data_IF_996050858936
#
_entry.id   IF_996050858936
#
_cell.length_a   1.000
_cell.length_b   1.000
_cell.length_c   1.000
_cell.angle_alpha   90.00
_cell.angle_beta   90.00
_cell.angle_gamma   90.00
#
_symmetry.space_group_name_H-M   'P 1'
#
loop_
_entity.id
_entity.type
_entity.pdbx_description
1 polymer ?
#
# COMPACT_ATOMS: atom_id res chain seq x y z
N UNK A 1 -17.68 13.35 27.20
CA UNK A 1 -16.88 14.16 25.81
C UNK A 1 -15.82 12.99 25.26
N UNK A 2 -15.56 11.90 26.15
CA UNK A 2 -14.94 10.74 25.57
C UNK A 2 -15.67 9.98 24.85
N UNK A 3 -16.86 10.20 25.29
CA UNK A 3 -18.37 9.10 24.33
C UNK A 3 -18.29 9.78 22.67
N UNK A 4 -18.24 10.99 22.85
CA UNK A 4 -18.47 11.88 21.57
C UNK A 4 -17.19 11.70 20.80
N UNK A 5 -15.83 11.50 21.43
CA UNK A 5 -14.82 10.67 20.96
C UNK A 5 -15.10 9.13 19.98
N UNK A 6 -15.44 8.35 21.30
CA UNK A 6 -15.71 7.12 20.76
C UNK A 6 -16.89 6.91 19.72
N UNK A 7 -17.88 7.61 19.78
CA UNK A 7 -18.84 7.83 18.73
C UNK A 7 -18.25 8.01 17.22
N UNK A 8 -17.53 9.11 16.93
CA UNK A 8 -16.99 10.09 15.94
C UNK A 8 -15.64 8.79 15.29
N UNK A 9 -15.17 8.37 16.34
CA UNK A 9 -13.98 6.99 16.04
C UNK A 9 -15.10 5.66 15.79
N UNK A 10 -15.81 5.42 15.90
CA UNK A 10 -16.96 4.24 16.09
C UNK A 10 -17.43 5.00 14.15
N UNK A 11 -17.86 5.90 13.96
CA UNK A 11 -18.64 6.26 12.96
C UNK A 11 -17.32 6.43 11.32
N UNK A 12 -16.13 6.96 11.90
CA UNK A 12 -14.93 7.01 11.41
C UNK A 12 -14.29 5.91 10.92
N UNK A 13 -14.41 4.99 11.34
CA UNK A 13 -13.62 3.60 11.79
C UNK A 13 -14.86 2.65 11.94
N UNK A 14 -15.74 2.41 10.91
CA UNK A 14 -16.44 1.85 10.80
C UNK A 14 -16.71 0.32 11.08
N UNK A 15 -17.88 -0.20 11.66
CA UNK A 15 -17.87 -1.64 12.09
C UNK A 15 -17.09 -2.68 11.88
N UNK A 16 -16.86 -3.68 12.62
CA UNK A 16 -15.97 -4.36 12.65
C UNK A 16 -15.70 -5.25 11.39
N UNK A 17 -14.42 -5.84 11.05
CA UNK A 17 -13.89 -6.34 9.71
C UNK A 17 -14.75 -7.28 9.48
N UNK A 18 -15.97 -7.12 8.42
CA UNK A 18 -15.89 -8.58 7.67
C UNK A 18 -14.46 -8.60 6.67
N UNK A 19 -14.63 -9.71 6.57
CA UNK A 19 -13.14 -10.71 6.27
C UNK A 19 -13.19 -9.58 4.32
N UNK A 20 -12.84 -8.81 4.09
CA UNK A 20 -12.69 -8.00 3.05
C UNK A 20 -11.97 -8.71 1.64
N UNK A 21 -11.27 -9.68 2.39
CA UNK A 21 -10.44 -10.80 1.12
C UNK A 21 -10.53 -12.15 1.27
N UNK A 22 -10.80 -12.64 -0.17
CA UNK A 22 -11.32 -14.51 0.04
C UNK A 22 -9.47 -15.27 0.24
N UNK A 23 -8.91 -14.57 -0.15
CA UNK A 23 -7.59 -15.34 -0.23
C UNK A 23 -6.43 -15.10 0.68
N UNK A 24 -5.89 -15.65 1.91
CA UNK A 24 -4.73 -15.19 2.23
C UNK A 24 -3.37 -14.74 1.21
N UNK A 25 -3.21 -15.50 0.25
CA UNK A 25 -2.04 -15.32 -0.25
C UNK A 25 -2.34 -14.34 -1.21
N UNK A 26 -3.35 -13.68 -2.17
CA UNK A 26 -3.71 -12.31 -2.69
C UNK A 26 -3.45 -11.59 -1.67
N UNK A 27 -3.54 -11.21 -0.12
CA UNK A 27 -2.99 -10.07 0.65
C UNK A 27 -1.61 -10.15 0.41
N UNK A 28 -0.74 -11.19 0.50
CA UNK A 28 0.76 -11.43 0.74
C UNK A 28 1.11 -10.55 -0.80
N UNK A 29 0.41 -11.12 -2.02
CA UNK A 29 1.04 -10.64 -3.15
C UNK A 29 0.55 -8.94 -3.43
N UNK A 30 -0.56 -8.51 -2.61
CA UNK A 30 -1.43 -7.46 -3.24
C UNK A 30 -0.14 -6.56 -2.34
N UNK A 31 0.22 -6.92 -1.03
CA UNK A 31 1.41 -5.63 -0.22
C UNK A 31 2.39 -5.89 -1.10
N UNK A 32 2.97 -6.94 -1.92
CA UNK A 32 4.35 -6.59 -2.55
C UNK A 32 4.19 -6.05 -4.17
N UNK A 33 2.48 -5.81 -4.66
CA UNK A 33 2.67 -5.02 -5.51
C UNK A 33 2.20 -3.62 -5.16
N UNK A 34 1.82 -3.23 -4.11
CA UNK A 34 1.67 -1.80 -3.51
C UNK A 34 2.76 -1.29 -2.99
N UNK A 35 4.07 -2.34 -2.40
CA UNK A 35 5.45 -1.72 -2.03
C UNK A 35 5.88 -1.90 -3.26
N UNK A 36 6.34 -2.40 -4.93
CA UNK A 36 6.74 -1.97 -5.71
C UNK A 36 7.77 -3.57 -5.88
N UNK A 37 7.35 -4.26 -4.52
CA UNK A 37 8.66 -5.61 -4.19
C UNK A 37 8.50 -6.60 -5.26
N UNK A 38 7.26 -7.01 -6.13
CA UNK A 38 6.24 -7.54 -6.22
C UNK A 38 7.43 -8.08 -7.82
N UNK A 39 7.56 -8.97 -8.52
CA UNK A 39 8.07 -9.80 -9.37
C UNK A 39 6.91 -9.71 -10.57
N UNK A 40 7.32 -9.70 -11.84
CA UNK A 40 6.21 -9.88 -12.91
C UNK A 40 5.20 -10.92 -13.04
N UNK A 41 5.91 -12.15 -12.56
CA UNK A 41 5.12 -13.79 -12.15
C UNK A 41 4.09 -13.24 -11.01
N UNK A 42 4.52 -12.48 -10.26
CA UNK A 42 3.34 -12.44 -8.96
C UNK A 42 2.55 -10.75 -9.26
N UNK A 43 2.92 -10.06 -10.19
CA UNK A 43 1.54 -9.04 -10.62
C UNK A 43 0.65 -9.82 -11.80
N UNK A 44 1.13 -10.49 -12.23
CA UNK A 44 0.37 -11.54 -13.04
C UNK A 44 -1.09 -11.84 -12.62
N UNK A 45 -0.22 -13.14 -11.59
CA UNK A 45 -1.10 -13.35 -11.20
C UNK A 45 -2.20 -13.15 -9.63
N UNK A 46 -1.58 -12.01 -9.53
CA UNK A 46 -2.47 -11.22 -8.31
C UNK A 46 -3.49 -10.35 -9.74
N UNK A 47 -3.48 -9.76 -10.55
CA UNK A 47 -4.03 -9.76 -11.78
C UNK A 47 -5.51 -10.90 -11.90
N UNK A 48 -5.00 -11.66 -12.79
CA UNK A 48 -5.51 -12.77 -12.99
C UNK A 48 -6.62 -13.32 -12.04
N UNK A 49 -6.06 -13.23 -10.53
CA UNK A 49 -6.58 -13.56 -9.22
C UNK A 49 -7.97 -12.54 -9.07
N UNK A 50 -7.58 -11.18 -9.28
CA UNK A 50 -8.65 -10.19 -8.83
C UNK A 50 -10.08 -9.88 -9.93
N UNK A 51 -9.50 -10.16 -11.40
CA UNK A 51 -10.61 -10.49 -12.26
C UNK A 51 -12.02 -11.44 -11.46
N UNK A 52 -11.50 -12.58 -11.26
CA UNK A 52 -12.15 -13.31 -10.61
C UNK A 52 -12.33 -13.33 -9.04
N UNK A 53 -11.96 -13.14 -8.62
CA UNK A 53 -13.12 -12.91 -6.74
C UNK A 53 -12.83 -11.26 -6.62
N UNK A 54 -14.11 -11.24 -6.93
CA UNK A 54 -14.77 -10.10 -6.49
C UNK A 54 -14.09 -9.16 -5.04
N UNK A 55 -14.25 -10.10 -3.69
CA UNK A 55 -14.23 -9.61 -2.59
C UNK A 55 -12.24 -8.75 -2.51
N UNK A 56 -11.76 -9.60 -3.28
CA UNK A 56 -10.50 -9.48 -4.00
C UNK A 56 -10.00 -8.42 -4.38
N UNK A 57 -10.70 -7.97 -5.41
CA UNK A 57 -10.82 -6.75 -5.93
C UNK A 57 -11.31 -5.45 -5.42
N UNK A 58 -12.19 -5.97 -4.71
CA UNK A 58 -12.83 -4.83 -3.90
C UNK A 58 -11.63 -4.30 -2.61
N UNK A 59 -10.83 -5.10 -2.06
CA UNK A 59 -10.09 -5.13 -1.41
C UNK A 59 -8.81 -4.44 -1.80
N UNK A 60 -8.26 -4.62 -3.42
CA UNK A 60 -7.21 -4.18 -3.80
C UNK A 60 -7.39 -2.66 -4.55
N UNK A 61 -8.91 -2.61 -5.04
CA UNK A 61 -9.02 -1.02 -5.05
C UNK A 61 -9.27 -0.11 -3.65
N UNK A 62 -9.58 -0.37 -2.59
CA UNK A 62 -9.66 0.44 -1.13
C UNK A 62 -8.03 0.27 -1.19
N UNK A 63 -7.22 -0.66 -0.90
CA UNK A 63 -5.92 -0.43 -0.56
C UNK A 63 -4.93 0.26 -1.46
N UNK A 64 -5.40 0.49 -2.86
CA UNK A 64 -4.41 1.40 -3.79
C UNK A 64 -5.51 2.53 -3.95
N UNK A 65 -6.26 3.16 -3.20
CA UNK A 65 -7.09 4.12 -3.24
C UNK A 65 -6.27 4.78 -2.36
N UNK A 66 -6.05 4.47 -0.96
CA UNK A 66 -5.29 4.37 0.41
C UNK A 66 -4.20 5.10 0.08
N UNK A 67 -3.28 4.56 -0.96
CA UNK A 67 -1.73 4.51 -1.40
C UNK A 67 -1.77 5.90 -2.06
N UNK A 68 -2.92 6.36 -2.73
CA UNK A 68 -2.85 7.07 -3.93
C UNK A 68 -3.14 8.22 -2.59
N UNK A 69 -3.81 8.22 -2.25
CA UNK A 69 -4.39 9.59 -1.15
C UNK A 69 -2.95 9.84 -0.20
N UNK A 70 -2.13 9.04 0.08
CA UNK A 70 -1.11 9.15 0.83
C UNK A 70 -0.09 9.76 -0.20
N UNK A 71 0.50 9.30 -0.98
CA UNK A 71 1.01 9.92 -2.34
C UNK A 71 0.93 11.36 -2.69
N UNK A 72 -0.37 11.52 -2.51
CA UNK A 72 -0.79 13.18 -2.66
C UNK A 72 -0.96 13.77 -1.70
N UNK A 73 -0.88 13.66 -0.79
CA UNK A 73 -1.05 14.52 0.71
C UNK A 73 -0.01 14.45 1.44
N UNK A 74 1.02 13.59 0.77
CA UNK A 74 2.75 13.79 1.39
C UNK A 74 3.44 14.54 0.45
N UNK A 75 4.16 15.71 1.44
CA UNK A 75 5.28 16.73 0.60
C UNK A 75 5.85 15.50 -0.25
N UNK A 76 6.44 16.12 -1.32
CA UNK A 76 7.54 15.24 -2.29
C UNK A 76 8.54 16.19 -2.09
N UNK A 77 9.46 16.36 -0.84
CA UNK A 77 10.52 17.01 -0.66
C UNK A 77 12.10 16.64 -1.87
N UNK A 78 12.52 17.64 -2.61
CA UNK A 78 13.72 17.65 -3.12
C UNK A 78 14.80 16.95 -1.91
N UNK A 79 15.31 15.44 -2.62
CA UNK A 79 16.19 14.71 -1.96
C UNK A 79 17.70 15.69 -2.21
N UNK A 80 17.92 16.17 -0.59
CA UNK A 80 19.43 17.41 -0.56
C UNK A 80 20.66 17.08 -1.19
N UNK A 81 21.20 17.57 -1.93
CA UNK A 81 22.58 16.95 -2.87
C UNK A 81 23.46 16.72 -1.99
N UNK A 82 24.01 16.87 -0.68
CA UNK A 82 24.74 16.01 -0.11
C UNK A 82 24.42 14.46 0.42
N UNK A 83 23.23 13.94 0.31
CA UNK A 83 22.86 13.00 0.28
C UNK A 83 23.05 12.41 -0.87
N UNK A 84 22.93 12.55 -2.22
CA UNK A 84 22.84 12.13 -3.29
C UNK A 84 24.35 11.56 -3.50
N UNK A 85 25.11 12.88 -3.19
CA UNK A 85 26.85 12.75 -3.51
C UNK A 85 27.16 11.79 -2.41
N UNK A 86 26.87 11.94 -1.09
CA UNK A 86 27.55 10.82 -0.47
C UNK A 86 26.80 9.26 -1.06
N UNK A 87 25.92 9.11 -1.20
CA UNK A 87 25.25 7.46 -1.57
C UNK A 87 26.39 7.40 -2.69
N UNK A 88 26.40 8.58 -3.90
CA UNK A 88 27.12 8.20 -5.17
C UNK A 88 28.85 7.75 -4.87
N UNK A 89 29.46 9.01 -4.06
CA UNK A 89 30.53 8.48 -3.45
C UNK A 89 30.69 6.95 -2.72
N UNK A 90 30.03 6.26 -1.99
CA UNK A 90 30.03 4.78 -1.41
C UNK A 90 29.96 3.69 -2.59
N UNK A 91 28.99 4.29 -3.50
CA UNK A 91 28.63 3.32 -4.51
C UNK A 91 30.16 3.17 -5.44
N UNK A 92 30.75 4.33 -5.63
CA UNK A 92 32.26 4.25 -6.27
C UNK A 92 33.23 3.81 -5.37
N UNK A 93 33.27 3.62 -4.09
CA UNK A 93 33.89 3.29 -3.37
C UNK A 93 34.33 1.81 -3.26
N UNK A 94 33.14 1.06 -3.31
CA UNK A 94 32.96 -0.42 -3.08
C UNK A 94 32.66 -0.67 -4.96
N UNK A 95 33.63 -0.80 -5.49
CA UNK A 95 33.57 -1.16 -7.24
C UNK A 95 35.27 -1.26 -6.93
#
# INVERSE_FOLDING_TARGET
>A
MIDFIKEVVNKLVGKKAEQRYCCKDCLCRLNSVLDGEATKEEMLYLQEHIENCSPCYNHYNIEKSVKEVIKHKLEQRPVPASLIDSIRGNIKKNC
#
